data_IF_278980361043
#
_entry.id   IF_278980361043
#
_cell.length_a   1.000
_cell.length_b   1.000
_cell.length_c   1.000
_cell.angle_alpha   90.00
_cell.angle_beta   90.00
_cell.angle_gamma   90.00
#
_symmetry.space_group_name_H-M   'P 1'
#
loop_
_entity.id
_entity.type
_entity.pdbx_description
1 polymer ?
#
# COMPACT_ATOMS: atom_id res chain seq x y z
N UNK A 1 -57.96 35.34 -5.36
CA UNK A 1 -58.24 34.93 -7.01
C UNK A 1 -57.96 36.15 -8.15
N UNK A 2 -56.44 36.73 -8.16
CA UNK A 2 -56.55 38.61 -8.61
C UNK A 2 -56.39 37.72 -9.93
N UNK A 3 -57.10 39.12 -10.95
CA UNK A 3 -56.72 38.73 -12.67
C UNK A 3 -55.91 39.52 -12.94
N UNK A 4 -55.15 39.26 -13.69
CA UNK A 4 -53.99 40.09 -14.29
C UNK A 4 -54.41 41.72 -14.57
N UNK A 5 -55.83 42.10 -14.56
CA UNK A 5 -56.05 43.27 -15.14
C UNK A 5 -56.31 44.39 -14.02
N UNK A 6 -55.47 43.95 -13.04
CA UNK A 6 -55.67 44.99 -11.40
C UNK A 6 -54.51 45.22 -11.33
N UNK A 7 -53.13 45.44 -12.68
CA UNK A 7 -51.98 45.68 -11.27
C UNK A 7 -51.92 47.20 -12.17
N UNK A 8 -52.38 48.19 -11.68
CA UNK A 8 -51.26 49.45 -12.08
C UNK A 8 -50.31 50.14 -12.44
N UNK A 9 -50.36 49.73 -13.73
CA UNK A 9 -48.73 50.05 -14.57
C UNK A 9 -48.60 51.36 -14.85
N UNK A 10 -49.66 52.04 -14.28
CA UNK A 10 -49.63 53.42 -14.62
C UNK A 10 -48.57 54.61 -14.64
N UNK A 11 -47.36 54.67 -14.78
CA UNK A 11 -45.68 55.48 -14.05
C UNK A 11 -46.00 57.24 -14.41
N UNK A 12 -47.14 57.37 -15.29
CA UNK A 12 -47.20 58.88 -16.04
C UNK A 12 -46.68 60.16 -14.86
N UNK A 13 -47.10 59.64 -14.01
CA UNK A 13 -47.10 61.24 -12.83
C UNK A 13 -46.06 61.01 -11.52
N UNK A 14 -45.33 59.77 -11.95
CA UNK A 14 -45.02 59.89 -10.17
C UNK A 14 -43.20 60.42 -10.30
N UNK A 15 -42.87 60.54 -8.99
CA UNK A 15 -41.38 60.62 -8.86
C UNK A 15 -40.53 59.87 -8.64
N UNK A 16 -39.34 60.05 -9.20
CA UNK A 16 -38.46 58.87 -9.63
C UNK A 16 -38.01 58.27 -8.33
N UNK A 17 -38.07 58.59 -7.27
CA UNK A 17 -37.86 57.40 -5.98
C UNK A 17 -39.38 56.80 -6.17
N UNK A 18 -40.59 56.65 -6.14
CA UNK A 18 -41.91 56.08 -6.27
C UNK A 18 -41.98 55.61 -6.82
N UNK A 19 -41.70 56.13 -8.52
CA UNK A 19 -41.30 55.31 -9.69
C UNK A 19 -40.65 53.75 -9.33
N UNK A 20 -39.61 53.96 -8.76
CA UNK A 20 -38.35 53.09 -9.09
C UNK A 20 -39.00 51.87 -7.59
N UNK A 21 -39.89 52.32 -6.67
CA UNK A 21 -40.22 51.50 -5.45
C UNK A 21 -41.45 51.11 -5.66
N UNK A 22 -41.83 51.65 -6.62
CA UNK A 22 -43.25 50.70 -7.57
C UNK A 22 -42.78 49.41 -8.56
N UNK A 23 -41.80 50.20 -9.25
CA UNK A 23 -41.55 48.83 -10.06
C UNK A 23 -40.75 47.88 -9.69
N UNK A 24 -40.02 48.05 -8.66
CA UNK A 24 -39.40 47.23 -7.94
C UNK A 24 -40.41 46.12 -7.17
N UNK A 25 -41.33 46.42 -6.55
CA UNK A 25 -42.88 46.07 -5.89
C UNK A 25 -43.14 45.05 -6.89
N UNK A 26 -43.96 45.72 -8.04
CA UNK A 26 -44.55 44.94 -9.36
C UNK A 26 -42.82 43.86 -9.71
N UNK A 27 -42.22 44.00 -10.17
CA UNK A 27 -41.05 42.67 -10.24
C UNK A 27 -41.46 41.85 -9.30
N UNK A 28 -41.66 41.95 -7.99
CA UNK A 28 -41.00 40.98 -7.24
C UNK A 28 -42.09 40.29 -7.15
N UNK A 29 -43.64 41.26 -7.78
CA UNK A 29 -44.80 40.09 -7.44
C UNK A 29 -45.08 39.54 -8.70
N UNK A 30 -44.65 39.80 -9.56
CA UNK A 30 -44.61 38.84 -10.93
C UNK A 30 -43.75 37.71 -11.03
N UNK A 31 -42.57 37.50 -10.21
CA UNK A 31 -41.55 36.83 -9.82
C UNK A 31 -42.34 36.28 -9.28
N UNK A 32 -43.00 36.24 -8.14
CA UNK A 32 -43.85 35.39 -7.48
C UNK A 32 -44.89 34.39 -7.81
N UNK A 33 -45.45 35.22 -9.09
CA UNK A 33 -46.63 34.91 -9.73
C UNK A 33 -46.05 33.51 -11.12
N UNK A 34 -44.91 33.96 -11.27
CA UNK A 34 -44.12 33.30 -12.65
C UNK A 34 -43.56 31.49 -12.11
N UNK A 35 -43.22 32.11 -10.55
CA UNK A 35 -42.55 30.76 -9.90
C UNK A 35 -44.16 29.91 -9.53
N UNK A 36 -45.11 30.34 -8.83
CA UNK A 36 -46.11 29.64 -8.63
C UNK A 36 -47.40 28.92 -9.52
N UNK A 37 -47.39 29.73 -10.67
CA UNK A 37 -48.40 29.30 -11.93
C UNK A 37 -47.42 28.61 -12.63
N UNK A 38 -46.48 28.97 -12.92
CA UNK A 38 -45.47 28.37 -14.25
C UNK A 38 -44.49 27.52 -13.58
N UNK A 39 -43.66 27.69 -12.77
CA UNK A 39 -42.53 26.87 -12.25
C UNK A 39 -41.96 27.17 -12.21
N UNK A 40 -41.49 28.74 -12.81
CA UNK A 40 -40.55 29.48 -13.43
C UNK A 40 -39.03 29.87 -11.92
N UNK A 41 -38.39 29.30 -12.19
CA UNK A 41 -37.38 29.70 -11.14
C UNK A 41 -36.64 30.93 -11.26
N UNK A 42 -36.89 31.34 -9.71
CA UNK A 42 -36.86 33.00 -9.36
C UNK A 42 -35.74 33.62 -10.46
N UNK A 43 -34.34 32.88 -10.41
CA UNK A 43 -33.24 33.31 -11.07
C UNK A 43 -33.48 33.76 -12.54
N UNK A 44 -34.02 32.05 -13.17
CA UNK A 44 -34.41 32.78 -14.65
C UNK A 44 -35.29 33.66 -14.92
N UNK A 45 -36.32 34.01 -14.14
CA UNK A 45 -36.63 35.53 -14.17
C UNK A 45 -36.36 36.41 -14.22
N UNK A 46 -35.40 36.78 -13.24
CA UNK A 46 -34.79 37.85 -13.22
C UNK A 46 -33.67 37.87 -14.27
N UNK A 47 -33.33 37.41 -14.63
CA UNK A 47 -32.14 37.19 -15.48
C UNK A 47 -32.99 37.46 -17.27
N UNK A 48 -34.33 37.44 -16.91
CA UNK A 48 -35.75 37.75 -18.72
C UNK A 48 -35.52 38.99 -18.18
N UNK A 49 -35.94 39.63 -17.07
CA UNK A 49 -36.17 40.72 -16.61
C UNK A 49 -35.00 41.90 -17.30
N UNK A 50 -33.55 41.14 -16.77
CA UNK A 50 -32.52 42.17 -17.47
C UNK A 50 -32.21 41.61 -18.77
N UNK A 51 -32.40 40.74 -19.30
CA UNK A 51 -32.29 40.93 -20.66
C UNK A 51 -33.34 41.67 -21.87
N UNK A 52 -34.74 41.90 -21.16
CA UNK A 52 -35.47 42.41 -21.80
C UNK A 52 -35.03 44.36 -21.92
N UNK A 53 -34.37 44.69 -20.57
CA UNK A 53 -34.03 45.98 -20.26
C UNK A 53 -33.15 45.96 -20.95
N UNK A 54 -31.90 45.04 -21.35
CA UNK A 54 -30.97 45.49 -22.39
C UNK A 54 -31.25 45.08 -23.73
N UNK A 55 -32.13 44.83 -23.77
CA UNK A 55 -32.70 44.12 -25.44
C UNK A 55 -33.44 45.62 -25.89
N UNK A 56 -34.23 45.87 -25.00
CA UNK A 56 -34.80 47.27 -25.27
C UNK A 56 -33.99 48.32 -25.84
N UNK A 57 -33.16 48.56 -24.61
CA UNK A 57 -31.70 49.36 -24.52
C UNK A 57 -31.06 49.19 -26.04
N UNK A 58 -30.95 48.53 -26.41
CA UNK A 58 -29.72 48.12 -28.02
C UNK A 58 -31.00 48.78 -29.48
N UNK A 59 -32.41 48.12 -28.89
CA UNK A 59 -33.25 48.60 -30.02
C UNK A 59 -33.50 50.34 -30.19
N UNK A 60 -32.90 50.95 -28.98
CA UNK A 60 -32.90 52.78 -29.16
C UNK A 60 -31.86 52.98 -29.72
N UNK A 61 -30.80 52.33 -29.28
CA UNK A 61 -29.27 52.48 -30.17
C UNK A 61 -28.84 51.78 -31.52
N UNK A 62 -29.43 51.19 -31.78
CA UNK A 62 -29.82 50.66 -33.39
C UNK A 62 -27.72 50.02 -33.55
N UNK A 63 -27.59 49.41 -32.52
CA UNK A 63 -26.42 49.04 -32.35
C UNK A 63 -26.57 47.42 -32.63
N UNK A 64 -26.02 46.21 -32.98
CA UNK A 64 -25.78 45.15 -32.90
C UNK A 64 -25.39 44.52 -31.62
N UNK A 65 -25.80 43.22 -31.26
CA UNK A 65 -25.56 42.84 -29.74
C UNK A 65 -24.08 42.32 -29.39
N UNK A 66 -23.96 42.97 -28.74
CA UNK A 66 -22.15 42.80 -27.84
C UNK A 66 -22.28 41.20 -27.52
N UNK A 67 -20.94 40.38 -27.87
CA UNK A 67 -20.43 39.22 -27.29
C UNK A 67 -20.57 39.06 -26.17
N UNK A 68 -21.07 39.21 -24.90
CA UNK A 68 -21.96 38.66 -23.72
C UNK A 68 -22.57 38.20 -23.40
N UNK A 69 -23.90 38.11 -25.35
CA UNK A 69 -24.95 37.88 -24.94
C UNK A 69 -25.05 35.96 -25.46
N UNK A 70 -23.93 36.03 -26.16
CA UNK A 70 -23.27 34.54 -26.76
C UNK A 70 -22.40 33.96 -25.15
N UNK A 71 -21.52 34.52 -24.72
CA UNK A 71 -21.13 34.22 -23.65
C UNK A 71 -21.62 33.49 -22.41
N UNK A 72 -23.26 33.89 -22.30
CA UNK A 72 -24.09 33.64 -21.04
C UNK A 72 -24.82 32.62 -21.61
N UNK A 73 -25.62 32.48 -23.09
CA UNK A 73 -25.96 31.24 -23.38
C UNK A 73 -25.28 29.90 -23.39
N UNK A 74 -23.80 30.60 -23.70
CA UNK A 74 -22.48 29.26 -23.73
C UNK A 74 -22.20 28.97 -22.39
N UNK A 75 -22.00 29.68 -21.20
CA UNK A 75 -21.76 28.89 -19.75
C UNK A 75 -23.45 28.59 -19.23
N UNK A 76 -24.50 28.87 -19.61
CA UNK A 76 -25.80 28.40 -19.33
C UNK A 76 -25.52 26.69 -19.93
N UNK A 77 -25.44 26.45 -21.34
CA UNK A 77 -25.21 25.22 -21.82
C UNK A 77 -23.91 24.00 -21.32
N UNK A 78 -22.51 25.06 -21.24
CA UNK A 78 -21.88 23.80 -20.15
C UNK A 78 -22.28 23.94 -18.72
N UNK A 79 -23.08 24.65 -18.30
CA UNK A 79 -23.37 24.20 -16.80
C UNK A 79 -24.71 22.90 -16.83
N UNK A 80 -25.41 22.91 -17.96
CA UNK A 80 -26.63 22.22 -17.90
C UNK A 80 -25.96 20.00 -19.16
N UNK A 81 -24.52 20.85 -19.18
CA UNK A 81 -23.98 19.27 -19.44
C UNK A 81 -22.95 19.03 -18.96
N UNK A 82 -22.36 20.11 -17.91
CA UNK A 82 -21.92 19.27 -16.87
C UNK A 82 -22.50 18.86 -15.67
N UNK A 83 -23.78 19.60 -15.19
CA UNK A 83 -24.86 18.78 -14.25
C UNK A 83 -25.89 17.52 -14.54
N UNK A 84 -25.59 17.62 -16.43
CA UNK A 84 -26.01 16.13 -17.12
C UNK A 84 -25.28 15.03 -16.64
N UNK A 85 -23.74 14.90 -16.74
CA UNK A 85 -22.33 14.52 -16.74
C UNK A 85 -22.62 13.93 -15.17
N UNK A 86 -22.44 14.93 -14.15
CA UNK A 86 -22.79 14.59 -12.96
C UNK A 86 -24.06 14.07 -12.43
N UNK A 87 -24.87 14.49 -12.88
CA UNK A 87 -26.74 12.92 -13.10
C UNK A 87 -26.00 11.81 -13.40
N UNK A 88 -25.63 11.94 -14.39
CA UNK A 88 -25.04 10.36 -15.23
C UNK A 88 -24.26 9.54 -14.13
N UNK A 89 -22.96 10.13 -14.14
CA UNK A 89 -22.21 9.35 -13.09
C UNK A 89 -22.83 9.00 -11.32
N UNK A 90 -23.48 10.29 -10.86
CA UNK A 90 -24.47 9.62 -9.70
C UNK A 90 -25.84 8.84 -9.85
N UNK A 91 -25.96 8.39 -11.39
CA UNK A 91 -26.93 7.62 -11.80
C UNK A 91 -26.09 5.85 -11.96
N UNK A 92 -25.19 5.85 -12.57
CA UNK A 92 -24.17 4.95 -12.94
C UNK A 92 -23.66 4.05 -11.11
N UNK A 93 -23.32 5.53 -10.42
CA UNK A 93 -22.66 4.95 -8.90
C UNK A 93 -23.80 4.38 -8.53
N UNK A 94 -25.26 4.97 -8.55
CA UNK A 94 -26.81 4.42 -7.90
C UNK A 94 -26.75 2.92 -8.70
N UNK A 95 -26.62 2.87 -9.47
CA UNK A 95 -26.83 1.71 -10.18
C UNK A 95 -25.94 0.64 -9.65
N UNK A 96 -24.52 0.98 -9.89
CA UNK A 96 -23.65 -0.31 -9.30
C UNK A 96 -23.66 -0.59 -7.84
N UNK A 97 -24.20 0.42 -7.02
CA UNK A 97 -24.34 0.27 -5.84
C UNK A 97 -25.79 -1.04 -5.28
N UNK A 98 -26.56 -0.25 -6.14
CA UNK A 98 -27.85 -1.41 -6.31
C UNK A 98 -27.22 -2.50 -6.45
N UNK A 99 -27.02 -2.32 -7.79
CA UNK A 99 -26.20 -4.39 -8.17
C UNK A 99 -25.36 -4.61 -7.50
N UNK A 100 -24.67 -4.06 -6.78
CA UNK A 100 -24.02 -5.04 -5.43
C UNK A 100 -24.53 -5.43 -3.86
N UNK A 101 -25.65 -4.18 -3.89
CA UNK A 101 -26.69 -4.96 -2.98
C UNK A 101 -27.48 -6.07 -2.96
N UNK A 102 -27.63 -6.10 -4.67
CA UNK A 102 -28.90 -7.05 -5.21
C UNK A 102 -27.99 -8.63 -5.42
N UNK A 103 -26.55 -8.34 -5.45
CA UNK A 103 -25.99 -9.16 -5.70
C UNK A 103 -25.49 -10.14 -3.62
N UNK A 104 -25.07 -8.85 -3.17
CA UNK A 104 -24.99 -9.46 -1.70
C UNK A 104 -26.23 -9.68 -1.27
N UNK A 105 -27.24 -9.80 -1.16
CA UNK A 105 -28.68 -10.23 -0.87
C UNK A 105 -28.65 -11.61 -1.03
N UNK A 106 -28.63 -11.73 -2.80
CA UNK A 106 -28.73 -13.08 -3.44
C UNK A 106 -27.41 -14.02 -2.85
N UNK A 107 -26.55 -13.45 -2.33
CA UNK A 107 -25.38 -14.49 -1.81
C UNK A 107 -25.72 -14.85 -0.03
N UNK A 108 -26.17 -13.91 0.61
CA UNK A 108 -26.61 -14.49 2.06
C UNK A 108 -28.12 -15.13 1.97
N UNK A 109 -28.79 -15.23 0.96
CA UNK A 109 -30.57 -15.84 0.38
C UNK A 109 -29.65 -17.15 0.10
N UNK A 110 -28.95 -17.43 -0.69
CA UNK A 110 -28.18 -18.83 -1.33
C UNK A 110 -27.12 -19.26 -0.62
N UNK A 111 -26.51 -18.96 0.44
CA UNK A 111 -25.58 -19.27 1.24
C UNK A 111 -25.90 -20.02 2.44
N UNK A 112 -27.37 -20.13 2.34
CA UNK A 112 -27.98 -20.97 3.75
C UNK A 112 -28.24 -22.28 2.91
N UNK A 113 -27.88 -22.31 1.78
CA UNK A 113 -28.46 -23.80 1.10
C UNK A 113 -27.21 -24.33 -0.05
N UNK A 114 -25.84 -24.92 1.00
CA UNK A 114 -24.59 -25.98 0.66
C UNK A 114 -23.95 -25.36 0.20
N UNK A 115 -22.45 -25.69 0.43
CA UNK A 115 -21.33 -25.43 -0.05
C UNK A 115 -20.96 -25.21 -0.89
N UNK A 116 -21.43 -25.87 -2.11
CA UNK A 116 -20.85 -25.78 -3.48
C UNK A 116 -20.38 -24.11 -4.34
N UNK A 117 -21.11 -23.14 -3.51
CA UNK A 117 -20.61 -21.88 -3.89
C UNK A 117 -19.65 -20.82 -3.44
N UNK A 118 -18.88 -22.09 -2.28
CA UNK A 118 -17.42 -21.08 -1.62
C UNK A 118 -16.61 -21.57 -3.25
N UNK A 119 -16.26 -22.51 -3.74
CA UNK A 119 -15.29 -22.99 -4.64
C UNK A 119 -15.78 -21.92 -5.70
N UNK A 120 -16.89 -21.95 -6.14
CA UNK A 120 -17.25 -20.82 -7.05
C UNK A 120 -16.84 -19.54 -7.06
N UNK A 121 -16.80 -18.66 -5.97
CA UNK A 121 -16.07 -17.16 -5.37
C UNK A 121 -14.56 -17.89 -5.60
N UNK A 122 -13.91 -18.41 -4.51
CA UNK A 122 -12.72 -19.08 -4.95
C UNK A 122 -12.05 -18.62 -6.35
N UNK A 123 -13.16 -19.46 -7.38
CA UNK A 123 -12.81 -19.76 -8.85
C UNK A 123 -12.88 -18.08 -9.59
N UNK A 124 -13.66 -17.55 -8.83
CA UNK A 124 -13.88 -15.87 -9.26
C UNK A 124 -13.20 -15.02 -8.86
N UNK A 125 -12.77 -14.82 -7.85
CA UNK A 125 -12.01 -14.01 -7.27
C UNK A 125 -10.19 -13.20 -7.93
N UNK A 126 -9.51 -14.62 -8.27
CA UNK A 126 -8.46 -14.59 -9.21
C UNK A 126 -9.00 -13.57 -10.84
N UNK A 127 -9.94 -14.01 -11.72
CA UNK A 127 -10.11 -13.41 -12.68
C UNK A 127 -10.64 -12.00 -12.36
N UNK A 128 -11.23 -11.59 -11.28
CA UNK A 128 -11.97 -10.43 -10.37
C UNK A 128 -10.84 -9.86 -10.41
N UNK A 129 -9.44 -9.84 -9.66
CA UNK A 129 -8.17 -9.09 -9.15
C UNK A 129 -7.49 -8.90 -10.52
N UNK A 130 -7.20 -10.08 -11.43
CA UNK A 130 -6.64 -9.79 -12.56
C UNK A 130 -7.13 -8.70 -13.54
N UNK A 131 -8.75 -8.60 -13.77
CA UNK A 131 -9.42 -7.68 -14.31
C UNK A 131 -9.29 -6.06 -13.57
N UNK A 132 -9.28 -5.83 -12.14
CA UNK A 132 -8.97 -5.01 -11.53
C UNK A 132 -8.17 -4.44 -11.57
N UNK A 133 -6.83 -5.24 -11.72
CA UNK A 133 -5.61 -4.53 -11.67
C UNK A 133 -5.28 -4.31 -13.27
N UNK A 134 -5.93 -4.70 -14.26
CA UNK A 134 -5.85 -4.61 -15.57
C UNK A 134 -6.64 -2.50 -15.21
N UNK A 135 -7.84 -2.64 -14.84
CA UNK A 135 -8.42 -1.17 -14.62
C UNK A 135 -7.53 -0.68 -14.14
N UNK A 136 -6.63 -0.47 -13.10
CA UNK A 136 -5.61 0.11 -12.22
C UNK A 136 -4.68 0.16 -12.97
N UNK A 137 -3.83 -0.43 -13.84
CA UNK A 137 -2.78 -0.32 -14.37
C UNK A 137 -2.40 1.00 -14.99
N UNK A 138 -2.86 2.18 -15.53
CA UNK A 138 -2.78 2.92 -16.46
C UNK A 138 -3.02 4.52 -14.93
N UNK A 139 -3.62 4.31 -13.99
CA UNK A 139 -3.58 5.03 -12.82
C UNK A 139 -2.21 4.68 -11.94
N UNK A 140 -2.08 3.75 -12.10
CA UNK A 140 -0.39 3.13 -11.27
C UNK A 140 0.94 3.66 -12.16
N UNK A 141 0.16 3.57 -13.64
CA UNK A 141 1.96 4.53 -14.36
C UNK A 141 1.45 5.43 -13.94
N UNK A 142 0.62 6.13 -14.04
CA UNK A 142 0.58 7.44 -14.33
C UNK A 142 0.83 8.19 -12.48
N UNK A 143 0.82 7.46 -11.53
CA UNK A 143 1.24 7.91 -10.18
C UNK A 143 2.49 6.91 -9.47
N UNK A 144 3.77 6.92 -10.41
CA UNK A 144 4.63 6.08 -9.29
C UNK A 144 4.84 6.12 -8.09
N UNK A 145 4.91 6.86 -7.50
CA UNK A 145 5.06 7.57 -6.20
C UNK A 145 3.96 6.54 -5.53
N UNK A 146 2.20 7.22 -5.81
CA UNK A 146 1.77 5.62 -4.88
C UNK A 146 1.90 4.90 -5.28
N UNK A 147 2.55 3.75 -5.80
CA UNK A 147 3.05 2.80 -5.93
C UNK A 147 4.02 2.34 -5.06
N UNK A 148 4.64 2.94 -4.53
CA UNK A 148 5.90 3.23 -3.70
C UNK A 148 5.58 3.29 -2.54
N UNK A 149 4.68 3.95 -1.99
CA UNK A 149 4.00 3.56 -0.53
C UNK A 149 3.28 2.38 -0.57
N UNK A 150 2.17 1.75 -1.76
CA UNK A 150 1.70 0.68 -1.65
C UNK A 150 2.91 -0.53 -1.27
N UNK A 151 3.66 -0.53 -1.48
CA UNK A 151 4.92 -1.18 -1.07
C UNK A 151 5.14 -1.56 0.21
N UNK A 152 4.94 -0.49 0.85
CA UNK A 152 5.13 -0.60 2.59
C UNK A 152 4.40 -0.84 3.40
N UNK A 153 4.44 -2.16 4.06
CA UNK A 153 3.58 -2.64 4.90
C UNK A 153 3.25 -1.58 5.93
N UNK A 154 4.16 -0.64 6.13
CA UNK A 154 3.80 0.21 7.71
C UNK A 154 4.37 1.51 6.61
N UNK A 155 3.67 2.70 6.86
CA UNK A 155 4.46 3.84 6.67
C UNK A 155 5.28 4.56 7.98
N UNK A 156 4.31 4.55 9.08
CA UNK A 156 4.98 4.14 10.54
C UNK A 156 4.61 3.41 11.64
N UNK A 157 5.61 2.61 12.11
CA UNK A 157 5.25 1.74 12.54
C UNK A 157 4.83 2.17 14.31
N UNK A 158 3.96 1.68 14.58
CA UNK A 158 3.33 2.31 16.15
C UNK A 158 4.21 1.83 17.12
N UNK A 159 4.94 2.70 17.55
CA UNK A 159 5.77 2.59 18.98
C UNK A 159 4.91 2.27 20.07
N UNK A 160 3.55 2.29 20.26
CA UNK A 160 3.09 2.07 21.21
C UNK A 160 2.12 0.78 21.16
N UNK A 161 2.46 -0.06 19.80
CA UNK A 161 1.36 -1.19 19.46
C UNK A 161 2.12 -2.12 20.29
N UNK A 162 1.41 -2.98 21.74
CA UNK A 162 1.61 -3.48 22.17
C UNK A 162 0.53 -5.36 21.93
N UNK A 163 0.67 -6.52 21.50
CA UNK A 163 -0.04 -7.35 21.60
C UNK A 163 -0.39 -7.44 22.92
N UNK A 164 -1.67 -7.15 23.39
CA UNK A 164 -2.61 -7.80 24.66
C UNK A 164 -2.35 -9.18 24.27
N UNK A 165 -2.84 -9.78 25.58
CA UNK A 165 -2.99 -11.62 26.35
C UNK A 165 -1.86 -12.13 25.15
N UNK A 166 -0.52 -11.39 24.33
CA UNK A 166 0.29 -12.69 24.22
C UNK A 166 0.61 -14.40 25.47
N UNK A 167 0.14 -14.83 24.48
CA UNK A 167 0.37 -16.26 25.46
C UNK A 167 1.94 -17.09 25.12
N UNK A 168 2.76 -16.48 26.32
CA UNK A 168 3.94 -17.23 26.20
C UNK A 168 4.25 -18.54 26.58
N UNK A 169 3.05 -19.33 26.08
CA UNK A 169 3.42 -20.85 26.63
C UNK A 169 4.24 -21.47 25.48
N UNK A 170 4.35 -20.94 24.08
CA UNK A 170 5.50 -21.43 22.77
C UNK A 170 6.80 -21.42 23.16
N UNK A 171 7.11 -19.74 23.97
CA UNK A 171 8.73 -19.72 24.30
C UNK A 171 9.25 -20.44 25.45
N UNK A 172 8.21 -20.86 26.54
CA UNK A 172 8.91 -20.95 27.84
C UNK A 172 9.32 -22.02 28.22
N UNK A 173 9.36 -22.90 27.30
CA UNK A 173 9.74 -24.34 27.32
C UNK A 173 11.59 -24.37 26.47
N UNK A 174 11.81 -23.18 25.35
CA UNK A 174 12.61 -23.18 24.87
C UNK A 174 14.18 -22.76 25.61
N UNK A 175 14.94 -23.78 26.06
CA UNK A 175 16.38 -23.43 26.04
C UNK A 175 17.40 -23.09 25.21
N UNK A 176 17.17 -24.16 24.08
CA UNK A 176 18.28 -23.52 22.70
C UNK A 176 17.69 -23.38 21.98
N UNK A 177 18.46 -23.28 20.66
CA UNK A 177 17.81 -22.89 19.39
C UNK A 177 18.29 -24.50 18.60
N UNK A 178 17.27 -24.88 17.96
CA UNK A 178 17.20 -26.29 17.48
C UNK A 178 18.21 -26.24 16.26
N UNK A 179 19.01 -26.91 16.18
CA UNK A 179 20.00 -27.26 15.44
C UNK A 179 19.50 -28.24 14.99
N UNK A 180 19.34 -28.25 13.32
CA UNK A 180 18.18 -29.81 12.30
C UNK A 180 19.66 -30.11 12.12
N UNK A 181 20.18 -31.99 12.54
CA UNK A 181 20.61 -32.58 11.82
C UNK A 181 20.54 -33.28 10.49
N UNK A 182 21.22 -33.34 9.83
CA UNK A 182 21.21 -33.99 8.24
C UNK A 182 19.98 -35.15 8.40
N UNK A 183 19.79 -36.04 9.28
CA UNK A 183 17.95 -37.07 9.04
C UNK A 183 17.30 -36.38 8.67
N UNK A 184 17.24 -34.75 9.59
CA UNK A 184 15.95 -34.59 9.08
C UNK A 184 15.66 -34.01 7.83
N UNK A 185 16.63 -33.64 7.34
CA UNK A 185 16.82 -32.73 6.10
C UNK A 185 16.17 -33.26 4.62
N UNK A 186 16.10 -34.50 4.35
CA UNK A 186 15.66 -35.22 3.73
C UNK A 186 14.34 -35.84 3.53
N UNK A 187 13.54 -35.73 4.23
CA UNK A 187 12.50 -35.69 4.96
C UNK A 187 11.31 -34.89 3.50
N UNK A 188 10.10 -35.75 3.05
CA UNK A 188 9.24 -34.88 2.26
C UNK A 188 8.33 -33.82 3.52
N UNK A 189 8.04 -33.28 3.32
CA UNK A 189 7.14 -32.13 4.47
C UNK A 189 5.72 -33.41 4.94
N UNK A 190 5.55 -34.40 4.15
CA UNK A 190 4.11 -35.50 4.64
C UNK A 190 4.87 -36.26 5.55
N UNK A 191 6.02 -36.93 5.48
CA UNK A 191 6.75 -37.92 6.37
C UNK A 191 6.90 -36.91 7.57
N UNK A 192 7.04 -36.02 7.77
CA UNK A 192 7.87 -34.46 9.07
C UNK A 192 6.33 -35.11 10.32
N UNK A 193 5.26 -35.23 10.06
CA UNK A 193 4.40 -36.18 11.15
C UNK A 193 4.81 -37.30 11.57
N UNK A 194 5.06 -38.01 10.91
CA UNK A 194 5.29 -39.36 11.59
C UNK A 194 6.99 -39.57 11.92
N UNK A 195 7.73 -38.58 11.99
CA UNK A 195 9.30 -38.95 13.24
C UNK A 195 9.01 -37.84 14.16
N UNK A 196 8.83 -38.51 15.13
CA UNK A 196 8.73 -37.79 16.68
C UNK A 196 9.90 -36.76 17.03
N UNK A 197 11.04 -37.40 15.99
CA UNK A 197 12.11 -36.95 16.33
C UNK A 197 12.15 -35.51 15.10
N UNK A 198 11.40 -35.43 14.29
CA UNK A 198 11.53 -33.82 13.64
C UNK A 198 10.96 -32.99 13.88
N UNK A 199 9.90 -33.37 14.47
CA UNK A 199 8.74 -32.34 15.50
C UNK A 199 9.15 -31.44 16.16
N UNK A 200 8.68 -30.05 15.36
CA UNK A 200 9.03 -28.66 16.20
C UNK A 200 7.57 -28.27 16.60
N UNK A 201 7.74 -27.36 17.73
CA UNK A 201 6.71 -27.04 18.16
C UNK A 201 6.45 -25.68 17.22
N UNK A 202 5.54 -25.29 17.06
CA UNK A 202 5.25 -23.91 16.18
C UNK A 202 5.55 -22.66 17.18
N UNK A 203 5.98 -21.90 16.16
CA UNK A 203 6.74 -20.44 16.75
C UNK A 203 8.63 -20.61 17.48
N UNK A 204 8.52 -22.05 17.77
CA UNK A 204 10.20 -22.06 18.15
C UNK A 204 11.40 -22.01 17.08
N UNK A 205 12.05 -21.42 17.80
CA UNK A 205 13.27 -20.73 16.86
C UNK A 205 14.14 -22.18 16.45
N UNK A 206 14.30 -22.34 15.02
CA UNK A 206 14.67 -23.29 14.44
C UNK A 206 16.50 -22.95 13.27
N UNK A 207 17.49 -23.43 13.38
CA UNK A 207 18.58 -23.06 12.11
C UNK A 207 18.66 -24.65 11.47
N UNK A 208 18.72 -24.72 10.41
CA UNK A 208 19.00 -25.76 9.21
C UNK A 208 20.09 -25.20 8.44
N UNK A 209 20.54 -26.33 7.82
CA UNK A 209 21.21 -25.88 6.33
C UNK A 209 20.39 -25.48 5.32
N UNK A 210 20.53 -24.35 4.40
CA UNK A 210 19.93 -24.04 3.50
C UNK A 210 20.36 -24.94 2.43
N UNK A 211 19.52 -25.28 1.08
CA UNK A 211 19.96 -25.87 -0.41
C UNK A 211 20.65 -25.82 -0.77
N UNK A 212 21.76 -24.82 -0.34
CA UNK A 212 22.51 -24.28 -1.74
C UNK A 212 23.96 -24.67 -1.39
N UNK A 213 24.48 -25.81 -2.71
CA UNK A 213 25.30 -26.18 -2.45
C UNK A 213 26.94 -26.02 -2.27
N UNK A 214 27.03 -24.39 -2.53
CA UNK A 214 28.16 -24.18 -2.87
C UNK A 214 28.11 -22.77 -2.07
N UNK A 215 29.08 -22.97 -1.16
CA UNK A 215 29.71 -21.74 -0.47
C UNK A 215 29.60 -20.14 -1.96
N UNK A 216 28.91 -19.37 -1.60
CA UNK A 216 28.57 -18.00 -2.65
C UNK A 216 30.11 -17.16 -2.25
N UNK A 217 30.70 -16.82 -3.06
CA UNK A 217 31.79 -15.63 -2.89
C UNK A 217 31.19 -14.50 -3.29
N UNK A 218 31.79 -13.49 -2.38
CA UNK A 218 31.70 -11.76 -2.10
C UNK A 218 32.07 -11.07 -3.94
N UNK A 219 32.45 -11.54 -4.80
CA UNK A 219 32.38 -11.78 -6.18
C UNK A 219 31.23 -12.31 -7.18
N UNK A 220 30.83 -13.05 -6.67
CA UNK A 220 29.50 -13.48 -7.50
C UNK A 220 28.38 -12.38 -7.40
N UNK A 221 28.37 -12.04 -6.11
CA UNK A 221 27.04 -11.54 -5.47
C UNK A 221 27.27 -9.68 -6.07
N UNK A 222 28.25 -9.28 -6.14
CA UNK A 222 28.63 -8.05 -7.10
C UNK A 222 28.62 -8.25 -8.20
N UNK A 223 28.42 -8.91 -8.64
CA UNK A 223 28.35 -9.22 -10.48
C UNK A 223 27.23 -9.43 -10.80
N UNK A 224 26.35 -9.81 -9.51
CA UNK A 224 24.84 -10.15 -10.21
C UNK A 224 24.05 -8.52 -9.64
N UNK A 225 24.60 -7.42 -9.07
CA UNK A 225 24.33 -6.32 -8.67
C UNK A 225 24.86 -5.51 -10.46
N UNK A 226 26.38 -5.26 -10.34
CA UNK A 226 26.98 -4.82 -11.50
C UNK A 226 26.20 -4.89 -12.89
N UNK A 227 25.54 -6.20 -13.28
CA UNK A 227 25.29 -6.66 -14.46
C UNK A 227 23.99 -6.33 -14.27
N UNK A 228 22.89 -5.95 -13.15
CA UNK A 228 21.50 -5.70 -13.56
C UNK A 228 21.35 -4.22 -12.50
N UNK A 229 22.16 -3.88 -12.64
CA UNK A 229 22.61 -2.32 -11.69
C UNK A 229 21.00 -1.22 -12.12
N UNK A 230 21.02 -0.95 -13.36
CA UNK A 230 19.08 -0.33 -13.49
C UNK A 230 18.40 -1.47 -13.04
N UNK A 231 18.16 -2.17 -12.64
CA UNK A 231 17.06 -3.17 -12.37
C UNK A 231 17.08 -2.61 -11.16
N UNK A 232 18.20 -2.55 -10.07
CA UNK A 232 17.95 -2.60 -8.83
C UNK A 232 17.81 -1.43 -8.19
N UNK A 233 18.84 -0.29 -9.14
CA UNK A 233 18.22 1.22 -8.95
C UNK A 233 16.71 1.53 -9.40
N UNK A 234 16.31 0.87 -10.33
CA UNK A 234 14.99 1.36 -10.23
C UNK A 234 13.80 0.48 -9.87
N UNK A 235 13.87 -0.58 -8.90
CA UNK A 235 13.33 -1.45 -8.36
C UNK A 235 13.61 -2.08 -6.87
N UNK A 236 14.42 -1.28 -6.13
CA UNK A 236 15.09 -1.85 -4.98
C UNK A 236 16.46 -0.63 -4.81
N UNK A 237 15.92 0.66 -4.71
CA UNK A 237 16.88 1.99 -4.52
C UNK A 237 17.26 2.09 -3.58
N UNK A 238 16.18 1.60 -1.88
CA UNK A 238 16.75 1.91 -1.07
C UNK A 238 17.12 1.08 0.14
N UNK A 239 18.61 2.21 0.76
CA UNK A 239 19.56 1.26 1.16
C UNK A 239 19.54 2.42 2.77
N UNK A 240 19.52 1.45 3.65
CA UNK A 240 19.75 2.38 5.16
C UNK A 240 21.33 1.89 5.70
N UNK A 241 21.62 2.92 5.80
CA UNK A 241 23.33 2.42 6.36
C UNK A 241 23.65 3.13 7.75
N UNK A 242 24.83 2.45 8.56
CA UNK A 242 25.32 3.13 9.60
C UNK A 242 26.37 4.47 9.07
N UNK A 243 27.02 4.20 7.86
CA UNK A 243 28.04 4.74 7.59
C UNK A 243 26.99 6.29 7.08
N UNK A 244 27.76 7.22 7.22
CA UNK A 244 26.90 8.57 7.04
C UNK A 244 27.28 8.88 5.07
N UNK A 245 28.29 8.35 4.57
CA UNK A 245 28.99 8.26 2.98
C UNK A 245 27.99 7.48 2.30
N UNK A 246 27.17 6.05 2.84
CA UNK A 246 26.08 5.81 2.36
C UNK A 246 24.65 6.24 2.18
N UNK A 247 24.82 6.55 0.62
CA UNK A 247 23.07 6.89 0.58
C UNK A 247 22.24 5.98 0.04
N UNK A 248 22.94 5.54 -1.37
CA UNK A 248 22.37 4.91 -2.28
C UNK A 248 22.73 3.91 -2.84
N UNK A 249 22.51 3.39 -3.71
CA UNK A 249 23.16 1.74 -4.01
C UNK A 249 24.43 1.76 -4.86
N UNK A 250 25.02 2.20 -5.37
CA UNK A 250 25.73 2.84 -5.97
C UNK A 250 27.03 3.19 -4.71
N UNK A 251 26.85 4.04 -3.86
CA UNK A 251 27.46 3.93 -2.67
C UNK A 251 28.30 2.98 -2.07
N UNK A 252 26.75 2.42 -1.53
CA UNK A 252 27.08 0.80 -0.68
C UNK A 252 27.93 -0.02 -1.73
N UNK A 253 27.84 -0.05 -3.02
CA UNK A 253 28.15 -1.05 -4.04
C UNK A 253 29.35 -0.72 -4.68
N UNK A 254 29.85 0.91 -4.82
CA UNK A 254 31.48 1.26 -4.69
C UNK A 254 32.29 1.24 -3.48
N UNK A 255 31.84 0.67 -1.98
CA UNK A 255 32.47 0.48 -1.41
C UNK A 255 32.95 -1.06 -1.35
N UNK A 256 32.49 -2.19 -2.19
CA UNK A 256 32.81 -3.48 -2.06
C UNK A 256 34.52 -3.59 -3.07
N UNK A 257 34.80 -2.36 -3.90
CA UNK A 257 36.31 -2.41 -4.37
C UNK A 257 37.01 -1.26 -3.70
N UNK A 258 36.66 -0.35 -2.83
CA UNK A 258 37.66 -0.58 -1.63
C UNK A 258 37.65 -1.06 -0.06
N UNK A 259 38.49 -1.43 0.33
CA UNK A 259 38.68 -1.83 1.38
C UNK A 259 37.72 -1.43 2.71
N UNK A 260 36.79 -1.86 2.96
CA UNK A 260 35.82 -1.32 4.05
C UNK A 260 36.41 -0.85 5.10
N UNK A 261 37.18 0.52 5.22
CA UNK A 261 37.75 0.34 6.56
C UNK A 261 36.81 0.85 7.47
N UNK A 262 35.46 1.37 7.76
CA UNK A 262 34.12 2.13 8.27
C UNK A 262 33.76 0.69 8.86
N UNK A 263 33.11 1.05 10.03
CA UNK A 263 32.13 -0.08 10.72
C UNK A 263 30.80 0.08 10.59
N UNK A 264 30.54 -0.55 9.64
CA UNK A 264 29.04 0.41 8.98
C UNK A 264 28.34 -1.61 9.00
N UNK A 265 27.09 -1.29 9.50
CA UNK A 265 25.87 -1.90 8.63
C UNK A 265 25.20 -1.68 7.64
N UNK A 266 24.47 -2.35 6.46
CA UNK A 266 23.80 -2.12 6.15
C UNK A 266 22.76 -2.69 5.50
N UNK A 267 21.37 -2.11 5.33
CA UNK A 267 20.18 -2.44 5.31
C UNK A 267 19.57 -1.97 4.01
N UNK A 268 19.76 -3.28 2.98
CA UNK A 268 19.21 -3.38 1.12
C UNK A 268 17.85 -3.55 1.51
N UNK A 269 16.77 -2.60 0.90
CA UNK A 269 15.29 -3.33 1.04
C UNK A 269 15.41 -4.15 -0.21
N UNK A 270 14.66 -5.12 -0.68
CA UNK A 270 14.66 -5.35 -2.20
C UNK A 270 12.82 -6.55 -2.31
N UNK A 271 12.05 -5.85 -2.10
CA UNK A 271 10.87 -6.00 -1.54
C UNK A 271 10.06 -6.30 -3.23
N UNK A 272 10.57 -6.03 -4.39
CA UNK A 272 9.96 -5.86 -5.60
C UNK A 272 10.22 -7.47 -6.34
N UNK A 273 9.57 -7.98 -7.10
CA UNK A 273 9.79 -9.47 -7.35
C UNK A 273 11.28 -9.66 -8.40
N UNK A 274 10.85 -8.42 -8.87
CA UNK A 274 12.56 -8.72 -10.61
C UNK A 274 13.81 -8.87 -9.41
N UNK A 275 14.04 -7.96 -8.92
CA UNK A 275 14.79 -7.84 -8.00
C UNK A 275 15.31 -9.12 -6.90
N UNK A 276 14.64 -9.52 -6.36
CA UNK A 276 14.39 -10.76 -5.73
C UNK A 276 14.70 -11.83 -6.45
N UNK A 277 14.12 -12.01 -7.76
CA UNK A 277 14.24 -13.03 -8.75
C UNK A 277 15.81 -13.03 -9.11
N UNK A 278 16.71 -12.05 -9.57
CA UNK A 278 17.82 -11.81 -9.65
C UNK A 278 18.58 -12.17 -8.62
N UNK A 279 18.31 -12.39 -6.98
CA UNK A 279 19.22 -12.50 -5.55
C UNK A 279 19.00 -14.30 -5.68
N UNK A 280 17.76 -14.68 -6.56
CA UNK A 280 17.45 -16.24 -5.90
C UNK A 280 18.85 -17.17 -6.17
N UNK A 281 19.74 -17.00 -6.79
CA UNK A 281 20.50 -17.89 -7.00
C UNK A 281 21.54 -17.53 -5.98
N UNK A 282 21.77 -16.73 -5.12
CA UNK A 282 22.69 -16.35 -4.25
C UNK A 282 21.86 -16.98 -2.84
N UNK A 283 20.44 -16.41 -2.79
CA UNK A 283 19.60 -17.02 -1.63
C UNK A 283 18.89 -17.84 -1.85
N UNK A 284 18.92 -19.45 -2.38
CA UNK A 284 17.99 -20.43 -2.37
C UNK A 284 16.86 -20.30 -1.64
N UNK A 285 15.79 -20.75 -2.09
CA UNK A 285 14.91 -20.55 -1.47
C UNK A 285 14.88 -21.64 -0.44
N UNK A 286 14.79 -22.12 0.61
CA UNK A 286 14.87 -23.10 1.90
C UNK A 286 13.61 -23.80 1.67
N UNK A 287 13.95 -24.97 1.67
CA UNK A 287 12.89 -26.39 1.36
C UNK A 287 11.79 -26.22 2.50
N UNK A 288 12.19 -25.90 4.26
CA UNK A 288 11.42 -25.79 5.17
C UNK A 288 10.51 -24.77 4.99
N UNK A 289 11.17 -23.70 4.39
CA UNK A 289 9.77 -22.93 4.64
C UNK A 289 8.55 -23.32 3.56
N UNK A 290 7.33 -22.17 3.91
CA UNK A 290 6.18 -22.71 3.54
C UNK A 290 6.10 -22.72 1.54
N UNK A 291 5.75 -23.48 1.00
CA UNK A 291 5.42 -23.60 -0.34
C UNK A 291 4.96 -21.87 -0.83
N UNK A 292 4.07 -21.25 -0.12
CA UNK A 292 2.80 -20.46 -0.07
C UNK A 292 3.11 -19.73 0.73
N UNK A 293 2.54 -18.23 0.93
CA UNK A 293 2.42 -17.00 2.27
C UNK A 293 3.93 -16.63 2.35
N UNK A 294 4.50 -16.83 1.70
CA UNK A 294 6.04 -15.78 1.51
C UNK A 294 5.73 -14.68 1.47
N UNK A 295 6.26 -13.32 2.57
CA UNK A 295 6.20 -11.95 1.96
C UNK A 295 6.88 -11.49 1.09
N UNK A 296 6.44 -10.16 0.46
CA UNK A 296 7.58 -9.96 -0.42
C UNK A 296 8.50 -9.14 -0.10
N UNK A 297 8.04 -8.37 1.60
CA UNK A 297 9.30 -7.46 1.86
C UNK A 297 10.62 -8.48 2.60
N UNK A 298 11.65 -7.93 1.86
CA UNK A 298 12.94 -8.53 2.15
C UNK A 298 13.80 -7.54 2.14
N UNK A 299 14.73 -7.85 3.40
CA UNK A 299 15.96 -6.95 3.39
C UNK A 299 17.28 -7.77 3.31
N UNK A 300 18.29 -7.35 2.49
CA UNK A 300 19.50 -7.57 2.45
C UNK A 300 20.22 -7.33 3.75
N UNK A 301 20.67 -8.07 4.33
CA UNK A 301 21.44 -7.23 5.54
C UNK A 301 23.10 -7.17 5.19
N UNK A 302 24.15 -6.72 4.49
CA UNK A 302 25.78 -6.36 3.99
C UNK A 302 25.96 -5.78 5.33
N UNK A 303 26.73 -6.28 6.38
CA UNK A 303 27.72 -6.09 7.34
C UNK A 303 29.28 -6.32 7.62
N UNK A 304 29.79 -4.78 7.58
CA UNK A 304 31.22 -5.41 7.39
C UNK A 304 31.99 -6.12 8.79
N UNK A 305 32.89 -6.61 8.82
CA UNK A 305 33.11 -7.48 9.95
C UNK A 305 32.85 -7.71 11.23
N UNK A 306 33.39 -6.27 11.55
CA UNK A 306 33.02 -5.92 12.93
C UNK A 306 31.55 -4.24 13.62
N UNK A 307 31.52 -5.00 11.91
CA UNK A 307 29.49 -4.23 12.17
C UNK A 307 29.19 -4.18 13.56
N UNK A 308 28.90 -3.20 14.02
CA UNK A 308 27.98 -2.95 15.55
C UNK A 308 26.75 -3.37 15.47
N UNK A 309 26.23 -4.01 17.06
CA UNK A 309 25.19 -4.67 17.19
C UNK A 309 23.95 -4.15 16.82
N UNK A 310 23.17 -4.53 15.94
CA UNK A 310 21.35 -3.88 15.94
C UNK A 310 20.66 -4.87 15.69
N UNK A 311 19.12 -4.32 15.74
CA UNK A 311 18.01 -4.88 15.34
C UNK A 311 17.96 -5.45 14.17
N UNK A 312 17.25 -6.74 14.13
CA UNK A 312 17.04 -6.85 12.80
C UNK A 312 15.51 -6.25 12.66
N UNK A 313 15.12 -5.70 11.55
CA UNK A 313 13.65 -5.26 10.80
C UNK A 313 12.84 -5.94 11.52
N UNK A 314 11.62 -5.31 12.22
CA UNK A 314 10.00 -6.10 12.29
C UNK A 314 9.81 -6.47 10.49
N UNK A 315 8.85 -7.07 10.49
CA UNK A 315 8.77 -7.58 8.91
C UNK A 315 6.99 -8.06 8.92
N UNK A 316 6.62 -8.12 8.03
CA UNK A 316 4.57 -7.88 7.86
C UNK A 316 4.26 -9.37 8.53
N UNK A 317 4.89 -10.41 8.09
CA UNK A 317 4.66 -11.89 8.63
C UNK A 317 5.20 -11.99 10.24
N UNK A 318 4.54 -12.81 11.20
CA UNK A 318 5.22 -13.17 12.10
C UNK A 318 6.55 -14.10 12.31
N UNK A 319 6.52 -15.35 11.48
CA UNK A 319 7.71 -16.21 11.18
C UNK A 319 8.41 -14.97 9.97
N UNK A 320 9.83 -15.20 10.95
CA UNK A 320 10.99 -14.97 10.17
C UNK A 320 11.96 -15.80 10.09
N UNK A 321 12.65 -15.90 8.74
CA UNK A 321 13.63 -15.90 8.50
C UNK A 321 14.82 -15.38 7.94
N UNK A 322 16.17 -15.70 8.60
CA UNK A 322 17.50 -15.24 8.31
C UNK A 322 18.38 -15.89 7.59
N UNK A 323 18.61 -15.85 6.41
CA UNK A 323 19.57 -16.97 5.48
C UNK A 323 21.11 -16.26 5.38
N UNK A 324 21.87 -16.75 5.63
CA UNK A 324 23.22 -16.49 5.93
C UNK A 324 23.85 -16.56 4.45
N UNK A 325 23.93 -15.89 3.52
CA UNK A 325 24.91 -16.32 2.29
C UNK A 325 26.60 -16.20 2.30
N UNK A 326 26.93 -15.03 3.08
CA UNK A 326 28.45 -14.95 3.06
C UNK A 326 28.74 -14.77 4.64
N UNK A 327 29.72 -15.39 5.29
CA UNK A 327 30.28 -14.67 6.47
C UNK A 327 29.84 -15.10 7.41
N UNK A 328 30.06 -14.96 8.74
CA UNK A 328 28.98 -15.15 9.74
C UNK A 328 28.74 -14.28 10.57
N UNK A 329 27.55 -14.33 11.60
CA UNK A 329 27.06 -13.10 12.81
C UNK A 329 26.37 -14.21 13.74
N UNK A 330 26.69 -13.50 14.89
CA UNK A 330 25.93 -14.12 15.95
C UNK A 330 24.45 -13.67 16.21
N UNK A 331 23.45 -14.45 16.02
CA UNK A 331 22.04 -13.87 16.24
C UNK A 331 21.58 -13.90 17.67
N UNK A 332 21.36 -12.80 18.37
CA UNK A 332 20.63 -13.19 19.74
C UNK A 332 19.46 -12.95 19.74
N UNK A 333 18.42 -13.83 19.92
CA UNK A 333 17.03 -14.12 20.12
C UNK A 333 16.38 -13.35 21.68
N UNK A 334 16.34 -12.24 21.74
CA UNK A 334 15.95 -11.63 23.09
C UNK A 334 14.23 -11.81 23.18
N UNK A 335 13.78 -12.40 24.15
CA UNK A 335 12.33 -12.41 24.77
C UNK A 335 11.69 -10.62 24.34
N UNK A 336 10.09 -10.99 23.85
CA UNK A 336 9.30 -9.59 23.93
C UNK A 336 9.59 -9.43 25.54
N UNK A 337 9.08 -7.70 25.45
CA UNK A 337 8.58 -7.79 27.02
C UNK A 337 8.05 -8.06 27.63
N UNK A 338 6.58 -8.70 26.95
CA UNK A 338 5.62 -9.48 27.90
C UNK A 338 6.53 -11.05 27.77
N UNK A 339 6.87 -11.60 27.14
CA UNK A 339 7.71 -12.73 27.49
C UNK A 339 8.38 -12.80 28.44
N UNK A 340 9.36 -11.73 28.56
CA UNK A 340 10.42 -11.90 29.40
C UNK A 340 10.80 -12.49 30.54
N UNK A 341 9.54 -12.28 31.66
CA UNK A 341 9.34 -13.26 32.77
C UNK A 341 9.26 -14.80 32.47
N UNK A 342 8.99 -15.24 31.32
CA UNK A 342 8.80 -16.98 31.33
C UNK A 342 9.46 -17.42 29.92
N UNK A 343 10.57 -16.40 29.42
CA UNK A 343 11.02 -16.90 28.52
C UNK A 343 12.80 -16.25 28.01
N UNK A 344 13.58 -17.27 27.93
CA UNK A 344 14.76 -17.30 27.96
C UNK A 344 15.88 -16.38 26.77
N UNK A 345 16.65 -16.34 26.75
CA UNK A 345 17.37 -15.14 25.87
C UNK A 345 18.10 -16.31 25.17
N UNK A 346 18.14 -16.87 23.65
CA UNK A 346 19.07 -17.47 22.85
C UNK A 346 19.68 -16.84 22.28
N UNK A 347 20.78 -17.65 21.70
CA UNK A 347 21.92 -17.21 21.04
C UNK A 347 22.34 -18.25 19.86
N UNK A 348 22.43 -18.06 18.70
CA UNK A 348 23.43 -19.00 17.81
C UNK A 348 24.57 -18.04 17.00
N UNK A 349 25.59 -18.61 16.67
CA UNK A 349 26.31 -18.41 15.92
C UNK A 349 25.89 -18.97 14.05
N UNK A 350 25.25 -18.04 13.40
CA UNK A 350 24.74 -18.51 12.41
C UNK A 350 25.63 -18.43 11.16
N UNK A 351 26.01 -19.50 10.57
CA UNK A 351 27.28 -19.68 9.49
C UNK A 351 26.60 -19.64 8.36
N UNK A 352 28.17 -19.39 7.72
CA UNK A 352 27.41 -19.38 5.98
C UNK A 352 26.89 -20.34 5.76
N UNK A 353 25.38 -20.30 4.63
CA UNK A 353 24.58 -21.26 3.76
C UNK A 353 23.68 -22.30 5.41
N UNK A 354 23.56 -21.50 6.02
CA UNK A 354 22.42 -21.63 7.83
C UNK A 354 21.26 -20.77 7.67
N UNK A 355 20.08 -21.31 7.50
CA UNK A 355 18.91 -20.35 8.01
C UNK A 355 18.34 -20.28 9.19
N UNK A 356 18.05 -19.46 9.78
CA UNK A 356 17.67 -19.09 11.44
C UNK A 356 16.37 -18.76 10.51
N UNK A 357 14.88 -19.64 11.47
CA UNK A 357 13.37 -19.57 11.22
C UNK A 357 13.40 -19.36 12.92
N UNK A 358 12.54 -17.93 13.01
CA UNK A 358 12.10 -17.86 14.41
C UNK A 358 10.77 -16.99 14.35
N UNK A 359 10.28 -17.04 15.40
CA UNK A 359 8.76 -15.89 15.21
C UNK A 359 8.99 -14.20 16.04
N UNK A 360 8.79 -13.53 15.46
CA UNK A 360 8.45 -12.45 15.95
C UNK A 360 7.94 -11.52 17.40
N UNK A 361 6.59 -12.53 17.30
CA UNK A 361 5.87 -11.87 18.67
C UNK A 361 6.22 -12.73 19.97
N UNK A 362 7.40 -13.89 19.85
CA UNK A 362 8.31 -14.15 20.87
C UNK A 362 9.69 -13.20 20.83
N UNK A 363 10.33 -13.43 20.26
CA UNK A 363 11.63 -12.87 20.08
C UNK A 363 11.70 -11.76 19.24
N UNK A 364 12.79 -11.06 19.88
CA UNK A 364 13.16 -9.80 19.31
C UNK A 364 14.94 -10.08 19.07
N UNK A 365 14.91 -10.19 17.34
CA UNK A 365 16.37 -10.49 17.14
C UNK A 365 16.96 -9.24 17.14
N UNK A 366 18.56 -9.20 17.83
CA UNK A 366 19.61 -8.66 17.47
C UNK A 366 20.89 -9.19 16.70
N UNK A 367 21.30 -8.58 15.75
CA UNK A 367 22.82 -9.27 14.74
C UNK A 367 23.38 -8.29 15.28
N UNK A 368 24.48 -9.10 15.97
CA UNK A 368 26.21 -8.67 16.49
C UNK A 368 27.25 -9.52 15.64
N UNK A 369 28.41 -8.67 15.70
CA UNK A 369 29.72 -9.34 15.13
C UNK A 369 29.86 -10.43 15.73
N UNK A 370 30.83 -11.10 14.99
CA UNK A 370 31.18 -12.44 15.69
C UNK A 370 32.95 -12.26 15.69
N UNK A 371 33.02 -11.98 16.87
CA UNK A 371 34.28 -11.78 17.53
C UNK A 371 35.97 -12.72 16.60
N UNK A 372 35.06 -13.30 16.37
CA UNK A 372 36.05 -14.54 15.55
C UNK A 372 36.47 -14.22 13.71
N UNK A 373 35.42 -13.58 13.52
CA UNK A 373 35.01 -13.27 12.24
C UNK A 373 35.50 -11.82 11.57
N UNK A 374 36.50 -12.22 10.44
CA UNK A 374 36.97 -11.21 10.33
C UNK A 374 36.65 -10.47 8.54
N UNK A 375 35.66 -11.66 8.37
CA UNK A 375 35.08 -10.95 6.96
C UNK A 375 33.60 -10.45 6.74
N UNK A 376 33.37 -9.86 5.68
CA UNK A 376 32.07 -9.43 5.59
C UNK A 376 31.13 -10.69 5.69
N UNK A 377 29.56 -9.98 6.20
CA UNK A 377 28.75 -10.84 5.97
C UNK A 377 27.41 -10.39 5.19
N UNK A 378 26.73 -11.12 4.72
CA UNK A 378 25.75 -10.71 3.76
C UNK A 378 24.71 -11.75 3.91
N UNK A 379 23.25 -11.51 4.64
CA UNK A 379 22.30 -12.03 4.91
C UNK A 379 20.94 -11.88 4.49
N UNK A 380 20.41 -12.62 3.86
CA UNK A 380 18.66 -12.00 3.67
C UNK A 380 17.93 -12.10 4.91
N UNK A 381 17.18 -11.24 5.06
CA UNK A 381 15.72 -11.57 5.93
C UNK A 381 14.67 -11.33 5.30
N UNK A 382 13.72 -12.27 5.43
CA UNK A 382 12.14 -12.10 4.66
C UNK A 382 11.15 -12.98 6.10
N UNK A 383 10.14 -12.72 5.59
CA UNK A 383 9.27 -13.42 6.43
C UNK A 383 8.05 -14.52 6.09
N UNK A 384 7.39 -14.96 6.24
CA UNK A 384 6.31 -15.67 5.87
C UNK A 384 4.75 -16.50 7.02
N UNK A 385 3.45 -16.38 6.02
CA UNK A 385 2.29 -16.63 6.95
C UNK A 385 2.22 -17.98 6.51
#
# INVERSE_FOLDING_TARGET
MADPEDYDLNFVQLSRQQALQRYAGAVRQLRRLADQRYGVRSLSFDNYVLFQYFRQRNWQTGVTPPAPLMAYLKLEVLHHLLDRRRQILCWLFYLTLVSLCVAAYRYEVTSSTGGHQERVVQAMVYPGMRMWRRMTMPLIQRFPQLTELYDESCLMGNPFFQLEDLGCGPCAEVEIVWLEGEECANGHPLKYHQNHKCHQREGSPIAFRSNQQEAIDLSQFYNIYASNHQIFQRDAYRVHSTNQDVHNLEDLFGQFNSSWTQQAHNLWRCNRMLPARLLRPIFARPTRLPSMGVALERYVAIDTAQAPAYTLPETECPNVYVHQAVGTRFIILRPTSECRHRCRTLSLRLTQSFVLSYNWLYWKPISAPDPISETLSISLIGSYC
#
